data_IF_759188497425
#
_entry.id   IF_759188497425
#
_cell.length_a   1.000
_cell.length_b   1.000
_cell.length_c   1.000
_cell.angle_alpha   90.00
_cell.angle_beta   90.00
_cell.angle_gamma   90.00
#
_symmetry.space_group_name_H-M   'P 1'
#
loop_
_entity.id
_entity.type
_entity.pdbx_description
1 polymer ?
#
# COMPACT_ATOMS: atom_id res chain seq x y z
N UNK A 1 6.90 8.09 5.08
CA UNK A 1 6.46 7.40 3.41
C UNK A 1 7.69 7.43 2.77
N UNK A 2 8.43 6.32 1.86
CA UNK A 2 9.37 6.48 0.94
C UNK A 2 8.28 6.04 -0.52
N UNK A 3 8.26 6.47 -1.09
CA UNK A 3 7.59 5.98 -2.22
C UNK A 3 8.95 4.83 -3.09
N UNK A 4 8.52 3.44 -3.69
CA UNK A 4 9.04 2.29 -4.04
C UNK A 4 10.26 2.79 -5.49
N UNK A 5 11.10 2.46 -5.83
CA UNK A 5 11.70 2.97 -6.23
C UNK A 5 11.30 3.32 -8.18
N UNK A 6 10.35 1.95 -8.58
CA UNK A 6 9.80 2.59 -9.80
C UNK A 6 8.77 3.17 -9.33
N UNK A 7 7.83 4.17 -8.48
CA UNK A 7 7.30 5.03 -8.42
C UNK A 7 7.72 6.57 -7.98
N UNK A 8 7.23 7.20 -8.86
CA UNK A 8 7.32 8.88 -8.30
C UNK A 8 7.28 9.19 -6.69
N UNK A 9 8.44 9.71 -6.63
CA UNK A 9 8.88 10.44 -5.34
C UNK A 9 7.37 11.93 -5.16
N UNK A 10 7.71 11.34 -3.79
CA UNK A 10 6.69 13.00 -3.09
C UNK A 10 6.75 14.20 -3.66
N UNK A 11 8.09 14.41 -4.23
CA UNK A 11 8.71 15.54 -4.38
C UNK A 11 8.56 15.82 -5.90
N UNK A 12 8.36 14.87 -6.32
CA UNK A 12 8.01 15.04 -8.16
C UNK A 12 6.44 15.38 -8.32
N UNK A 13 6.20 15.40 -7.45
CA UNK A 13 4.71 15.15 -7.29
C UNK A 13 4.29 16.42 -7.08
N UNK A 14 5.39 17.48 -5.82
CA UNK A 14 4.62 18.70 -5.27
C UNK A 14 4.17 17.78 -4.13
N UNK A 15 4.62 16.93 -3.86
CA UNK A 15 3.47 16.32 -2.49
C UNK A 15 4.58 16.52 -1.51
N UNK A 16 4.07 16.44 -0.08
CA UNK A 16 4.69 16.47 0.83
C UNK A 16 3.59 15.86 2.33
N UNK A 17 4.19 15.06 2.97
CA UNK A 17 3.87 14.50 4.37
C UNK A 17 2.63 15.12 4.94
N UNK A 18 2.45 16.07 4.82
CA UNK A 18 0.79 17.03 5.14
C UNK A 18 0.19 16.69 4.09
N UNK A 19 -0.11 16.75 3.05
CA UNK A 19 -0.41 16.42 1.69
C UNK A 19 -0.91 14.98 2.18
N UNK A 20 -0.11 14.01 1.94
CA UNK A 20 -0.62 12.79 2.51
C UNK A 20 -1.02 12.53 4.01
N UNK A 21 -1.15 13.03 4.83
CA UNK A 21 -1.86 12.93 6.21
C UNK A 21 -3.35 13.79 6.33
N UNK A 22 -3.35 14.59 5.18
CA UNK A 22 -4.61 15.38 5.05
C UNK A 22 -5.58 14.54 4.10
N UNK A 23 -4.83 12.96 3.29
CA UNK A 23 -6.15 12.54 2.32
C UNK A 23 -6.90 11.51 3.41
N UNK A 24 -8.50 11.60 3.16
CA UNK A 24 -9.33 10.70 3.55
C UNK A 24 -8.66 9.56 3.97
N UNK A 25 -8.96 8.98 5.61
CA UNK A 25 -8.71 8.17 5.88
C UNK A 25 -9.79 6.79 5.44
N UNK A 26 -9.22 5.56 5.37
CA UNK A 26 -9.51 4.75 4.16
C UNK A 26 -10.81 4.11 4.68
N UNK A 27 -12.31 4.25 4.13
CA UNK A 27 -13.37 3.48 4.61
C UNK A 27 -13.00 1.86 4.55
N UNK A 28 -13.10 1.51 6.14
CA UNK A 28 -12.65 -0.25 6.84
C UNK A 28 -13.93 -1.19 6.40
N UNK A 29 -14.17 -1.21 5.19
CA UNK A 29 -15.46 -1.93 4.93
C UNK A 29 -15.78 -2.26 3.21
N UNK A 30 -15.13 -3.54 3.12
CA UNK A 30 -14.88 -4.19 1.68
C UNK A 30 -14.82 -5.34 1.35
N UNK A 31 -15.94 -5.85 0.53
CA UNK A 31 -15.91 -7.46 0.61
C UNK A 31 -14.39 -7.31 -0.93
N UNK A 32 -14.42 -8.74 -0.44
CA UNK A 32 -13.08 -8.66 -1.14
C UNK A 32 -13.60 -9.80 -2.22
N UNK A 33 -12.74 -9.57 -3.81
CA UNK A 33 -13.70 -10.55 -4.81
C UNK A 33 -13.09 -11.78 -4.88
N UNK A 34 -11.74 -11.92 -3.81
CA UNK A 34 -11.17 -13.24 -3.59
C UNK A 34 -10.13 -13.49 -1.82
N UNK A 35 -10.30 -14.30 -1.33
CA UNK A 35 -10.08 -14.44 -0.22
C UNK A 35 -8.16 -14.10 -0.11
N UNK A 36 -8.05 -13.60 -0.08
CA UNK A 36 -7.16 -12.82 0.57
C UNK A 36 -6.23 -13.52 2.15
N UNK A 37 -5.14 -14.58 2.17
CA UNK A 37 -5.04 -14.60 3.77
C UNK A 37 -4.08 -13.76 4.65
N UNK A 38 -4.23 -13.52 6.03
CA UNK A 38 -3.31 -12.97 6.94
C UNK A 38 -1.82 -13.63 6.71
N UNK A 39 -0.84 -12.94 6.38
CA UNK A 39 0.46 -13.00 6.44
C UNK A 39 0.72 -13.54 8.15
N UNK A 40 1.95 -13.67 8.35
CA UNK A 40 2.56 -13.72 9.70
C UNK A 40 3.32 -12.74 10.17
N UNK A 41 3.90 -11.87 9.48
CA UNK A 41 4.31 -9.97 9.59
C UNK A 41 3.05 -9.16 10.41
N UNK A 42 3.68 -8.44 11.49
CA UNK A 42 2.98 -7.58 11.56
C UNK A 42 3.36 -6.15 11.78
N UNK A 43 2.57 -5.59 11.75
CA UNK A 43 3.28 -3.81 11.71
C UNK A 43 1.87 -3.10 11.69
N UNK A 44 2.53 -1.36 12.31
CA UNK A 44 1.70 -0.73 12.70
C UNK A 44 0.49 -0.13 11.70
N UNK A 45 -1.12 -0.10 12.16
CA UNK A 45 -1.95 0.01 11.16
C UNK A 45 -2.37 1.52 10.41
N UNK A 46 -1.28 2.32 11.44
CA UNK A 46 -1.12 3.52 11.24
C UNK A 46 -0.27 3.64 9.57
N UNK A 47 0.76 3.41 10.06
CA UNK A 47 2.10 3.37 8.88
C UNK A 47 0.85 2.58 7.22
N UNK A 48 0.45 1.56 7.59
CA UNK A 48 0.07 0.96 6.56
C UNK A 48 -1.38 1.61 6.02
N UNK A 49 -2.25 2.68 6.43
CA UNK A 49 -2.91 3.87 6.25
C UNK A 49 -2.13 4.40 5.62
N UNK A 50 -0.61 5.14 5.65
CA UNK A 50 0.35 6.45 5.37
C UNK A 50 0.00 5.64 3.55
N UNK A 51 0.93 4.37 3.90
CA UNK A 51 0.88 3.55 2.61
C UNK A 51 -0.37 3.83 1.79
N UNK A 52 -1.49 3.33 2.07
CA UNK A 52 -2.75 3.16 1.39
C UNK A 52 -2.87 4.65 1.09
N UNK A 53 -2.75 5.18 1.93
CA UNK A 53 -3.39 7.12 1.45
C UNK A 53 -2.54 7.66 -0.22
N UNK A 54 -1.00 7.05 -0.26
CA UNK A 54 -0.45 7.56 -1.42
C UNK A 54 -0.28 6.72 -2.34
N UNK A 55 -0.96 5.46 -2.19
CA UNK A 55 -0.97 4.33 -3.46
C UNK A 55 -2.48 4.93 -4.27
N UNK A 56 -3.50 4.72 -3.02
CA UNK A 56 -4.69 5.40 -3.50
C UNK A 56 -4.63 7.25 -4.34
N UNK A 57 -4.06 8.10 -3.99
CA UNK A 57 -3.84 8.95 -4.45
C UNK A 57 -3.24 9.44 -5.93
N UNK A 58 -2.26 8.14 -5.99
CA UNK A 58 -1.78 7.99 -7.22
C UNK A 58 -2.85 7.23 -8.50
N UNK A 59 -3.70 7.16 -8.01
CA UNK A 59 -4.65 6.42 -8.99
C UNK A 59 -4.84 5.22 -9.83
N UNK A 60 -4.76 5.56 -10.80
CA UNK A 60 -4.55 5.04 -12.09
C UNK A 60 -3.02 4.93 -12.55
N UNK A 61 -1.83 5.15 -11.73
CA UNK A 61 -0.61 5.13 -12.23
C UNK A 61 -0.24 3.51 -12.07
N UNK A 62 0.52 3.12 -12.88
CA UNK A 62 1.06 1.46 -12.66
C UNK A 62 1.87 1.32 -11.54
N UNK A 63 1.65 0.63 -10.67
CA UNK A 63 1.86 0.04 -9.97
C UNK A 63 2.51 -0.99 -10.40
N UNK A 64 3.88 -1.14 -10.80
CA UNK A 64 4.48 -1.90 -11.25
C UNK A 64 5.50 -3.18 -10.57
N UNK A 65 5.86 -4.32 -10.53
CA UNK A 65 7.05 -4.85 -10.59
C UNK A 65 8.11 -4.63 -11.99
N UNK A 66 9.25 -4.28 -11.94
CA UNK A 66 10.38 -4.13 -13.20
C UNK A 66 10.47 -5.24 -13.77
N UNK A 67 11.10 -5.14 -15.13
CA UNK A 67 11.63 -6.13 -15.62
C UNK A 67 12.64 -7.18 -15.09
N UNK A 68 12.70 -8.23 -15.29
CA UNK A 68 13.52 -9.38 -14.68
C UNK A 68 13.35 -9.58 -13.07
N UNK A 69 12.78 -8.83 -12.55
CA UNK A 69 12.25 -8.64 -10.85
C UNK A 69 10.75 -9.78 -10.62
N UNK A 70 10.86 -10.26 -9.56
CA UNK A 70 9.79 -11.36 -8.86
C UNK A 70 9.05 -10.67 -7.83
N UNK A 71 9.55 -9.47 -7.38
CA UNK A 71 8.65 -8.68 -6.62
C UNK A 71 9.42 -7.17 -6.54
N UNK A 72 8.88 -6.27 -6.24
CA UNK A 72 9.71 -4.59 -5.72
C UNK A 72 8.34 -4.24 -4.69
N UNK A 73 8.72 -3.09 -3.99
CA UNK A 73 8.31 -2.34 -3.16
C UNK A 73 7.78 -1.61 -3.53
N UNK A 74 6.59 -0.95 -3.29
CA UNK A 74 6.01 -0.20 -3.92
C UNK A 74 5.69 1.55 -2.94
N UNK A 75 5.59 0.63 -1.73
CA UNK A 75 5.93 2.00 -0.99
C UNK A 75 6.46 1.66 0.91
N UNK A 76 7.09 2.20 1.59
CA UNK A 76 7.36 2.13 2.83
C UNK A 76 6.70 3.63 3.73
N UNK A 77 6.31 2.70 4.74
CA UNK A 77 6.19 4.07 5.81
C UNK A 77 6.23 3.14 7.29
N UNK A 78 7.33 3.70 8.25
CA UNK A 78 7.57 3.60 9.33
C UNK A 78 7.94 1.51 9.42
N UNK A 79 7.36 0.83 9.77
CA UNK A 79 8.32 -0.86 9.74
C UNK A 79 7.22 -1.47 8.78
N UNK A 80 6.38 -0.48 8.05
CA UNK A 80 5.44 -0.99 6.84
C UNK A 80 6.11 -0.86 5.99
N UNK A 81 6.11 -2.13 4.80
CA UNK A 81 6.17 -1.88 3.45
C UNK A 81 4.92 -2.85 2.46
N UNK A 82 4.72 -2.38 1.07
CA UNK A 82 3.74 -2.61 0.70
C UNK A 82 4.79 -3.38 -0.65
N UNK A 83 4.14 -4.65 -1.10
CA UNK A 83 5.37 -5.37 -2.07
C UNK A 83 4.23 -5.72 -3.02
N UNK A 84 4.74 -5.36 -4.54
CA UNK A 84 3.98 -6.05 -5.26
C UNK A 84 4.69 -7.18 -5.75
N UNK A 85 3.78 -8.59 -6.23
CA UNK A 85 4.76 -9.66 -6.56
C UNK A 85 4.23 -10.33 -7.96
N UNK A 86 5.20 -10.86 -8.37
CA UNK A 86 4.90 -11.51 -9.87
C UNK A 86 5.80 -10.61 -11.05
N UNK A 87 6.13 -11.72 -11.99
CA UNK A 87 7.11 -11.14 -13.20
C UNK A 87 6.42 -10.08 -14.04
N UNK A 88 7.02 -9.19 -14.53
CA UNK A 88 6.80 -8.22 -15.20
C UNK A 88 4.94 -7.93 -15.41
N UNK A 89 4.21 -7.76 -13.52
CA UNK A 89 3.04 -7.67 -13.39
C UNK A 89 2.88 -6.08 -12.67
N UNK A 90 1.84 -5.55 -13.34
CA UNK A 90 1.79 -4.55 -12.82
C UNK A 90 -0.09 -4.12 -13.18
N UNK A 91 -0.57 -3.48 -12.01
CA UNK A 91 -1.97 -3.18 -11.27
C UNK A 91 -2.01 -1.41 -11.40
N UNK A 92 -3.28 -0.78 -11.35
CA UNK A 92 -3.31 0.66 -10.87
C UNK A 92 -2.85 0.72 -9.20
N UNK A 93 -1.99 1.85 -8.96
CA UNK A 93 -1.74 1.73 -7.61
C UNK A 93 -3.51 1.91 -6.70
N UNK A 94 -4.28 2.13 -7.08
CA UNK A 94 -5.86 2.12 -6.45
C UNK A 94 -6.56 0.86 -6.03
N UNK A 95 -5.48 -0.48 -7.02
CA UNK A 95 -6.03 -1.61 -6.89
C UNK A 95 -5.77 -1.92 -5.82
N UNK A 96 -4.03 -1.79 -5.72
CA UNK A 96 -3.15 -1.87 -4.92
C UNK A 96 -3.56 -1.50 -3.13
N UNK A 97 -4.10 -0.14 -3.54
CA UNK A 97 -4.65 0.30 -1.76
C UNK A 97 -5.63 -0.67 -1.66
N UNK A 98 -6.32 -1.31 -2.60
CA UNK A 98 -7.38 -1.77 -2.15
C UNK A 98 -6.84 -3.07 -1.68
N UNK A 99 -6.08 -3.74 -1.87
CA UNK A 99 -5.51 -4.83 -1.43
C UNK A 99 -4.77 -4.53 0.41
N UNK A 100 -4.12 -3.07 0.54
CA UNK A 100 -3.83 -2.59 1.52
C UNK A 100 -4.83 -2.40 2.56
N UNK A 101 -5.81 -1.80 1.86
CA UNK A 101 -7.35 -2.03 2.60
C UNK A 101 -7.89 -2.92 3.55
N UNK A 102 -7.74 -4.43 2.42
CA UNK A 102 -8.38 -5.67 2.92
C UNK A 102 -7.32 -5.92 4.23
N UNK A 103 -6.21 -6.13 4.01
CA UNK A 103 -5.20 -6.13 4.90
C UNK A 103 -5.65 -5.61 6.70
N UNK A 104 -5.69 -4.32 6.25
CA UNK A 104 -6.33 -3.69 7.31
C UNK A 104 -7.43 -3.78 8.29
N UNK A 105 -8.84 -4.13 7.13
CA UNK A 105 -10.35 -4.38 7.68
C UNK A 105 -10.00 -5.96 8.30
N UNK A 106 -9.19 -7.11 7.30
CA UNK A 106 -9.85 -8.67 7.84
C UNK A 106 -8.29 -8.87 8.55
N UNK A 107 -7.12 -8.15 8.88
CA UNK A 107 -5.88 -8.57 9.13
C UNK A 107 -5.54 -7.83 10.30
N UNK A 108 -6.64 -7.09 10.94
CA UNK A 108 -5.42 -6.34 12.29
C UNK A 108 -6.15 -6.88 13.47
N UNK A 109 -5.33 -7.04 13.94
CA UNK A 109 -5.24 -7.59 15.69
C UNK A 109 -5.56 -6.49 16.43
N UNK A 110 -6.43 -6.74 17.42
CA UNK A 110 -6.82 -5.54 18.83
C UNK A 110 -5.82 -4.60 19.63
N UNK A 111 -4.25 -5.31 18.97
CA UNK A 111 -3.24 -3.98 19.15
C UNK A 111 -2.97 -3.25 18.40
N UNK A 112 -3.60 -2.78 17.44
CA UNK A 112 -3.56 -2.26 16.14
C UNK A 112 -2.20 -2.56 15.22
N UNK A 113 -2.07 -3.79 14.83
CA UNK A 113 -1.15 -4.21 14.32
C UNK A 113 -1.83 -5.03 13.10
N UNK A 114 -1.14 -4.69 12.28
CA UNK A 114 -1.68 -5.76 11.04
C UNK A 114 -1.12 -6.57 9.87
N UNK A 115 -1.18 -7.92 9.75
CA UNK A 115 -0.27 -8.89 9.00
C UNK A 115 -0.52 -8.37 7.59
N UNK A 116 0.85 -8.67 7.43
CA UNK A 116 1.25 -9.16 5.57
C UNK A 116 2.17 -10.02 5.66
#
# INVERSE_FOLDING_TARGET
LIPGPSLPTLESLGWNMTYINSLPDPDVSIEAAAGGGCGGNYGPVSDAIVCYKFLNALGTYPCKVPDGQHSAVLAYSGNVRVEGFGVEQSSYCSDVALAVLYAIDHCTLSDQTVAG
#
